data_IF_941868573108
#
_entry.id   IF_941868573108
#
_cell.length_a   1.000
_cell.length_b   1.000
_cell.length_c   1.000
_cell.angle_alpha   90.00
_cell.angle_beta   90.00
_cell.angle_gamma   90.00
#
_symmetry.space_group_name_H-M   'P 1'
#
loop_
_entity.id
_entity.type
_entity.pdbx_description
1 polymer ?
#
# COMPACT_ATOMS: atom_id res chain seq x y z
N UNK A 1 -35.98 -4.65 -16.26
CA UNK A 1 -35.55 -4.16 -14.77
C UNK A 1 -34.21 -4.59 -14.24
N UNK A 2 -33.95 -6.28 -14.46
CA UNK A 2 -32.74 -6.56 -13.46
C UNK A 2 -31.39 -6.26 -14.80
N UNK A 3 -31.98 -6.09 -15.66
CA UNK A 3 -30.61 -5.71 -16.89
C UNK A 3 -30.25 -4.76 -16.80
N UNK A 4 -31.07 -3.74 -16.79
CA UNK A 4 -30.56 -2.02 -16.74
C UNK A 4 -30.19 -2.52 -15.31
N UNK A 5 -29.98 -3.03 -14.20
CA UNK A 5 -29.48 -2.76 -12.85
C UNK A 5 -28.22 -3.37 -12.74
N UNK A 6 -28.06 -4.54 -13.95
CA UNK A 6 -26.50 -5.37 -14.22
C UNK A 6 -25.69 -4.61 -14.99
N UNK A 7 -26.61 -3.44 -15.90
CA UNK A 7 -25.80 -2.87 -16.55
C UNK A 7 -25.23 -1.55 -15.69
N UNK A 8 -25.75 -0.83 -15.46
CA UNK A 8 -25.49 0.41 -14.11
C UNK A 8 -24.22 -0.45 -13.33
N UNK A 9 -24.49 -1.28 -12.63
CA UNK A 9 -23.56 -2.05 -11.83
C UNK A 9 -22.10 -2.39 -12.36
N UNK A 10 -21.83 -2.79 -13.80
CA UNK A 10 -20.90 -2.78 -14.60
C UNK A 10 -20.30 -1.56 -14.80
N UNK A 11 -20.48 -0.26 -14.66
CA UNK A 11 -20.46 0.88 -15.17
C UNK A 11 -20.12 1.77 -13.84
N UNK A 12 -20.44 1.18 -12.81
CA UNK A 12 -20.03 1.73 -11.59
C UNK A 12 -19.06 1.03 -10.96
N UNK A 13 -18.62 -0.23 -11.20
CA UNK A 13 -17.10 -1.07 -10.76
C UNK A 13 -16.56 -0.93 -12.15
N UNK A 14 -16.50 -0.42 -13.45
CA UNK A 14 -15.41 -0.12 -14.07
C UNK A 14 -14.91 0.97 -13.72
N UNK A 15 -15.78 2.18 -13.85
CA UNK A 15 -15.70 3.10 -13.44
C UNK A 15 -14.93 3.35 -11.85
N UNK A 16 -15.22 2.90 -10.67
CA UNK A 16 -14.15 2.19 -9.61
C UNK A 16 -12.68 1.92 -9.57
N UNK A 17 -12.87 0.86 -10.25
CA UNK A 17 -11.48 0.00 -10.63
C UNK A 17 -10.61 1.11 -11.49
N UNK A 18 -10.70 1.57 -12.56
CA UNK A 18 -10.54 2.38 -13.56
C UNK A 18 -9.70 3.53 -12.17
N UNK A 19 -10.40 4.29 -11.67
CA UNK A 19 -10.13 5.40 -10.57
C UNK A 19 -9.05 5.25 -9.50
N UNK A 20 -9.42 3.85 -9.62
CA UNK A 20 -8.39 3.13 -8.31
C UNK A 20 -6.93 2.56 -8.80
N UNK A 21 -6.91 2.21 -9.73
CA UNK A 21 -6.09 2.22 -11.09
C UNK A 21 -4.93 3.19 -11.26
N UNK A 22 -5.66 4.70 -11.77
CA UNK A 22 -5.34 5.65 -11.37
C UNK A 22 -4.16 6.44 -10.36
N UNK A 23 -5.38 6.22 -9.30
CA UNK A 23 -4.57 6.39 -8.04
C UNK A 23 -3.38 5.71 -7.71
N UNK A 24 -3.73 4.46 -7.88
CA UNK A 24 -2.42 3.70 -7.78
C UNK A 24 -1.04 3.89 -8.18
N UNK A 25 -1.50 4.15 -9.73
CA UNK A 25 -0.23 4.29 -10.60
C UNK A 25 0.45 5.24 -11.36
N UNK A 26 -0.68 6.03 -11.24
CA UNK A 26 -0.71 7.89 -11.70
C UNK A 26 -0.09 8.83 -10.93
N UNK A 27 -0.93 8.87 -9.92
CA UNK A 27 -1.13 9.91 -9.06
C UNK A 27 -0.04 9.78 -7.94
N UNK A 28 0.58 11.27 -7.79
CA UNK A 28 1.51 11.52 -6.72
C UNK A 28 0.93 12.55 -5.81
N UNK A 29 1.21 12.26 -4.68
CA UNK A 29 1.32 12.99 -3.71
C UNK A 29 1.00 14.78 -3.63
N UNK A 30 2.40 15.08 -4.42
CA UNK A 30 2.58 16.80 -4.48
C UNK A 30 1.62 17.18 -5.54
N UNK A 31 0.55 16.49 -6.21
CA UNK A 31 -0.63 16.28 -7.37
C UNK A 31 -1.90 16.64 -6.84
N UNK A 32 -2.35 17.25 -5.63
CA UNK A 32 -2.91 17.74 -4.92
C UNK A 32 -4.74 18.13 -6.10
N UNK A 33 -4.30 18.55 -6.76
CA UNK A 33 -5.48 18.40 -7.33
C UNK A 33 -6.05 17.24 -8.40
N UNK A 34 -5.25 16.10 -8.80
CA UNK A 34 -5.53 14.92 -9.27
C UNK A 34 -6.45 14.34 -7.85
N UNK A 35 -5.73 14.45 -7.32
CA UNK A 35 -6.00 13.34 -5.65
C UNK A 35 -7.34 13.66 -5.18
N UNK A 36 -7.48 15.50 -5.48
CA UNK A 36 -8.66 15.49 -5.10
C UNK A 36 -10.14 15.57 -6.07
N UNK A 37 -9.57 15.08 -7.55
CA UNK A 37 -10.50 14.66 -8.26
C UNK A 37 -10.66 13.29 -8.41
N UNK A 38 -10.14 12.44 -7.81
CA UNK A 38 -10.30 11.13 -7.62
C UNK A 38 -11.02 10.85 -6.61
N UNK A 39 -10.67 11.45 -5.30
CA UNK A 39 -11.54 11.10 -4.19
C UNK A 39 -12.73 11.53 -4.46
N UNK A 40 -13.13 12.65 -5.30
CA UNK A 40 -14.57 13.21 -5.70
C UNK A 40 -15.07 11.94 -6.09
N UNK A 41 -14.49 11.86 -7.54
CA UNK A 41 -14.86 10.69 -7.80
C UNK A 41 -15.62 9.08 -6.99
N UNK A 42 -14.55 8.63 -6.43
CA UNK A 42 -14.99 7.91 -5.53
C UNK A 42 -16.08 8.32 -4.24
N UNK A 43 -15.76 9.10 -4.22
CA UNK A 43 -16.77 9.10 -2.63
C UNK A 43 -18.21 9.44 -3.51
N UNK A 44 -18.28 10.00 -4.57
CA UNK A 44 -19.34 10.38 -5.29
C UNK A 44 -20.26 9.03 -5.94
N UNK A 45 -19.13 7.96 -6.03
CA UNK A 45 -19.58 6.59 -6.27
C UNK A 45 -20.13 5.95 -5.04
N UNK A 46 -19.46 6.01 -3.87
CA UNK A 46 -19.69 6.02 -2.68
C UNK A 46 -21.24 6.01 -1.99
N UNK A 47 -21.87 7.59 -2.65
CA UNK A 47 -22.97 8.09 -1.63
C UNK A 47 -24.02 7.47 -2.77
N UNK A 48 -23.50 7.43 -4.27
CA UNK A 48 -24.75 7.03 -5.05
C UNK A 48 -25.10 5.42 -4.59
N UNK A 49 -24.44 4.88 -4.83
CA UNK A 49 -24.41 2.98 -4.80
C UNK A 49 -24.78 2.98 -3.12
N UNK A 50 -24.44 3.27 -2.33
CA UNK A 50 -25.04 3.58 -0.52
C UNK A 50 -26.34 3.54 -0.22
N UNK A 51 -26.74 4.47 -0.96
CA UNK A 51 -28.62 3.99 -0.40
C UNK A 51 -28.84 2.41 -1.33
N UNK A 52 -28.83 2.55 -2.39
CA UNK A 52 -29.37 1.46 -3.29
C UNK A 52 -28.55 0.60 -2.66
N UNK A 53 -27.28 -0.18 -2.26
CA UNK A 53 -26.81 -1.06 -2.48
C UNK A 53 -27.61 -2.04 -1.61
N UNK A 54 -28.58 -2.47 -1.33
CA UNK A 54 -29.56 -3.50 -0.98
C UNK A 54 -29.75 -3.83 -2.56
N UNK A 55 -30.13 -3.25 -3.67
CA UNK A 55 -30.53 -3.32 -4.87
C UNK A 55 -29.53 -4.04 -5.68
N UNK A 56 -28.50 -3.80 -5.57
CA UNK A 56 -27.19 -4.24 -6.28
C UNK A 56 -26.84 -5.33 -5.79
N UNK A 57 -26.90 -5.41 -4.27
CA UNK A 57 -26.43 -6.61 -3.79
C UNK A 57 -27.43 -8.03 -3.69
N UNK A 58 -27.62 -8.57 -4.09
CA UNK A 58 -28.56 -9.73 -3.37
C UNK A 58 -28.39 -10.42 -2.16
N UNK A 59 -29.29 -10.13 -1.19
CA UNK A 59 -29.24 -10.97 0.43
C UNK A 59 -28.62 -11.71 0.73
N UNK A 60 -28.56 -12.84 0.10
CA UNK A 60 -28.45 -14.58 0.13
C UNK A 60 -26.57 -14.17 -0.32
N UNK A 61 -26.73 -13.28 -1.24
CA UNK A 61 -24.77 -13.44 -1.80
C UNK A 61 -23.91 -11.84 -1.65
N UNK A 62 -24.78 -11.34 -0.83
CA UNK A 62 -23.82 -10.09 -0.09
C UNK A 62 -22.60 -9.97 0.19
N UNK A 63 -22.14 -10.97 1.12
CA UNK A 63 -21.07 -11.04 1.75
C UNK A 63 -20.25 -12.14 0.65
N UNK A 64 -20.65 -12.59 -0.34
CA UNK A 64 -19.52 -13.35 -1.17
C UNK A 64 -18.88 -12.06 -2.40
N UNK A 65 -20.30 -10.83 -2.29
CA UNK A 65 -19.84 -10.09 -3.35
C UNK A 65 -19.20 -9.16 -3.07
N UNK A 66 -19.32 -8.30 -1.79
CA UNK A 66 -18.80 -7.45 -1.19
C UNK A 66 -16.92 -8.70 -0.63
N UNK A 67 -17.28 -9.64 -0.32
CA UNK A 67 -15.61 -9.73 -0.35
C UNK A 67 -14.85 -10.00 -1.59
N UNK A 68 -15.43 -10.64 -2.71
CA UNK A 68 -15.02 -10.36 -4.10
C UNK A 68 -14.59 -9.13 -4.80
N UNK A 69 -15.34 -7.97 -4.51
CA UNK A 69 -15.28 -6.54 -4.94
C UNK A 69 -14.25 -6.34 -4.23
N UNK A 70 -13.91 -6.44 -2.46
CA UNK A 70 -12.91 -5.92 -1.94
C UNK A 70 -11.21 -6.76 -2.24
N UNK A 71 -11.57 -8.04 -2.77
CA UNK A 71 -10.09 -8.68 -3.36
C UNK A 71 -9.81 -7.53 -4.29
N UNK A 72 -10.51 -7.77 -5.68
CA UNK A 72 -10.21 -7.55 -6.90
C UNK A 72 -10.03 -5.89 -6.37
N UNK A 73 -10.65 -5.16 -6.42
CA UNK A 73 -10.04 -3.59 -5.08
C UNK A 73 -8.60 -3.54 -5.00
N UNK A 74 -8.39 -4.90 -4.33
CA UNK A 74 -6.87 -5.16 -3.53
C UNK A 74 -5.67 -5.44 -4.55
N UNK A 75 -5.83 -6.39 -5.16
CA UNK A 75 -5.27 -6.87 -6.79
C UNK A 75 -5.33 -5.64 -7.72
N UNK A 76 -6.06 -4.95 -7.85
CA UNK A 76 -5.96 -3.78 -8.60
C UNK A 76 -4.28 -2.82 -7.54
N UNK A 77 -4.30 -2.51 -6.76
CA UNK A 77 -3.32 -1.94 -5.83
C UNK A 77 -2.03 -2.32 -5.85
N UNK A 78 -2.31 -3.99 -6.10
CA UNK A 78 -1.42 -5.12 -5.56
C UNK A 78 0.16 -4.95 -5.94
N UNK A 79 0.18 -4.37 -7.38
CA UNK A 79 1.90 -3.96 -7.96
C UNK A 79 2.15 -2.71 -7.89
N UNK A 80 0.97 -1.68 -7.08
CA UNK A 80 1.44 -0.36 -7.27
C UNK A 80 2.36 0.19 -6.59
N UNK A 81 3.10 0.92 -6.76
CA UNK A 81 4.09 1.95 -5.46
C UNK A 81 3.20 2.87 -4.95
N UNK A 82 3.83 2.86 -3.45
CA UNK A 82 3.23 3.67 -2.91
C UNK A 82 3.69 5.02 -2.94
N UNK A 83 3.33 5.84 -3.68
CA UNK A 83 3.05 7.08 -4.27
C UNK A 83 2.48 8.49 -3.38
N UNK A 84 1.73 8.21 -2.07
CA UNK A 84 0.71 9.05 -1.30
C UNK A 84 2.18 9.21 -0.07
N UNK A 85 3.03 8.39 0.16
CA UNK A 85 3.73 8.14 1.76
C UNK A 85 5.21 7.48 1.11
N UNK A 86 6.21 7.95 1.86
CA UNK A 86 7.50 7.75 1.53
C UNK A 86 7.70 6.24 2.54
N UNK A 87 7.12 6.54 3.60
CA UNK A 87 7.14 6.00 4.77
C UNK A 87 7.68 4.24 4.61
N UNK A 88 7.00 3.38 3.28
CA UNK A 88 7.75 2.32 3.20
C UNK A 88 8.98 1.79 3.16
N UNK A 89 9.86 3.05 2.57
CA UNK A 89 11.62 2.83 2.78
C UNK A 89 11.64 2.85 4.56
N UNK A 90 10.82 3.32 4.95
CA UNK A 90 11.31 2.91 6.44
C UNK A 90 11.08 1.66 7.14
N UNK A 91 9.72 0.89 6.53
CA UNK A 91 9.31 -0.59 6.64
C UNK A 91 10.15 -1.48 6.13
N UNK A 92 11.34 -1.01 4.53
CA UNK A 92 11.96 -2.08 4.44
C UNK A 92 13.35 -1.71 5.29
N UNK A 93 13.88 -0.42 5.71
CA UNK A 93 15.06 -0.30 6.36
C UNK A 93 14.52 -1.23 7.60
N UNK A 94 13.71 -1.00 8.08
CA UNK A 94 13.90 -1.63 9.91
C UNK A 94 13.06 -3.23 9.47
N UNK A 95 13.03 -3.53 8.61
CA UNK A 95 12.54 -5.02 8.10
C UNK A 95 14.11 -5.85 7.45
N UNK A 96 14.55 -5.18 6.83
CA UNK A 96 16.07 -5.84 6.74
C UNK A 96 17.16 -5.77 8.47
N UNK A 97 16.88 -4.90 8.92
CA UNK A 97 17.23 -4.86 10.75
C UNK A 97 17.33 -6.20 11.08
N UNK A 98 15.78 -6.69 11.24
CA UNK A 98 15.22 -7.57 11.69
C UNK A 98 15.25 -8.82 11.16
N UNK A 99 15.54 -9.16 9.69
CA UNK A 99 15.86 -10.29 8.97
C UNK A 99 17.42 -10.55 9.14
N UNK A 100 18.32 -9.35 9.74
CA UNK A 100 19.47 -9.92 10.00
C UNK A 100 19.95 -9.79 11.46
N UNK A 101 18.94 -10.04 12.19
CA UNK A 101 19.12 -10.38 13.84
C UNK A 101 19.18 -8.47 14.40
N UNK A 102 19.34 -7.80 13.88
CA UNK A 102 19.20 -6.50 14.47
C UNK A 102 18.08 -5.74 15.25
N UNK A 103 18.51 -5.12 16.45
CA UNK A 103 16.97 -4.71 16.95
C UNK A 103 16.77 -3.11 16.18
N UNK A 104 15.67 -3.02 15.55
CA UNK A 104 15.63 -1.53 14.53
C UNK A 104 15.41 -0.15 16.13
N UNK A 105 14.94 -0.98 16.96
CA UNK A 105 14.53 0.06 18.21
C UNK A 105 16.22 0.97 18.73
N UNK A 106 17.01 0.18 18.39
CA UNK A 106 18.23 0.64 19.03
C UNK A 106 18.79 1.78 18.63
N UNK A 107 18.87 1.68 17.34
CA UNK A 107 19.38 3.19 16.79
C UNK A 107 18.81 3.63 15.76
N UNK A 108 18.82 4.67 15.65
CA UNK A 108 18.58 5.97 14.36
C UNK A 108 19.19 5.47 12.99
N UNK A 109 18.85 5.50 11.54
CA UNK A 109 19.45 4.96 10.23
C UNK A 109 20.52 6.05 10.44
N UNK A 110 20.34 7.12 10.84
CA UNK A 110 21.77 7.95 10.58
C UNK A 110 22.90 7.65 11.55
N UNK A 111 22.60 7.11 12.40
CA UNK A 111 23.64 6.04 13.69
C UNK A 111 24.32 4.89 12.58
N UNK A 112 23.62 3.97 12.30
CA UNK A 112 23.89 3.48 11.29
C UNK A 112 24.36 3.30 10.06
N UNK A 113 23.88 3.93 9.29
CA UNK A 113 24.57 4.21 8.24
C UNK A 113 26.66 5.00 7.92
N UNK A 114 26.09 5.32 9.87
CA UNK A 114 28.05 5.78 9.57
C UNK A 114 28.57 4.48 10.67
N UNK A 115 27.93 3.99 11.53
CA UNK A 115 28.52 2.91 11.89
C UNK A 115 28.76 1.20 11.19
N UNK A 116 28.14 1.50 9.87
CA UNK A 116 29.03 0.11 9.26
C UNK A 116 29.63 -0.32 8.35
N UNK A 117 30.41 -1.46 8.00
CA UNK A 117 31.50 -1.40 7.43
C UNK A 117 31.24 -0.99 5.62
N UNK A 118 32.11 -0.28 4.94
CA UNK A 118 31.63 -0.05 3.81
C UNK A 118 30.74 -1.14 2.43
N UNK A 119 31.11 -2.03 3.24
CA UNK A 119 31.16 -3.25 2.14
C UNK A 119 29.12 -3.89 2.08
N UNK A 120 29.07 -3.77 3.31
CA UNK A 120 27.21 -3.83 3.57
C UNK A 120 26.58 -2.97 3.13
N UNK A 121 27.06 -1.70 2.61
CA UNK A 121 26.55 -0.53 2.09
C UNK A 121 25.00 -0.63 0.96
N UNK A 122 25.72 -1.61 -0.17
CA UNK A 122 25.19 -1.40 -1.67
C UNK A 122 23.45 -2.05 -1.20
N UNK A 123 22.42 -2.14 -0.17
CA UNK A 123 21.12 -1.84 -0.21
C UNK A 123 20.89 -0.69 0.65
N UNK A 124 21.57 -0.13 1.89
CA UNK A 124 20.92 0.67 2.69
C UNK A 124 21.63 1.59 2.00
N UNK A 125 22.28 1.98 1.18
CA UNK A 125 22.71 3.56 0.16
C UNK A 125 21.07 3.70 -0.32
N UNK A 126 20.78 3.15 -1.01
CA UNK A 126 19.46 2.78 -1.89
C UNK A 126 17.89 3.41 -0.91
N UNK A 127 17.95 2.96 0.11
CA UNK A 127 16.93 3.05 0.64
C UNK A 127 17.19 4.20 1.82
N UNK A 128 18.16 4.32 2.68
CA UNK A 128 19.10 5.38 3.15
C UNK A 128 18.78 6.82 2.46
N UNK A 129 18.51 6.94 1.60
CA UNK A 129 18.54 8.26 1.06
C UNK A 129 17.25 9.05 0.54
N UNK A 130 16.15 7.82 0.64
CA UNK A 130 15.07 8.13 0.55
C UNK A 130 14.19 7.73 1.32
N UNK A 131 14.92 8.06 3.10
CA UNK A 131 14.07 8.07 4.20
C UNK A 131 13.70 8.84 4.58
N UNK A 132 12.51 9.43 5.00
CA UNK A 132 12.21 10.69 5.42
C UNK A 132 12.21 10.63 7.00
N UNK A 133 12.70 9.99 7.70
CA UNK A 133 12.80 9.69 9.06
C UNK A 133 14.01 9.15 9.58
N UNK A 134 15.15 9.43 8.87
CA UNK A 134 16.51 9.15 8.87
C UNK A 134 16.98 9.68 11.07
N UNK A 135 16.23 10.65 11.00
CA UNK A 135 16.92 10.94 12.74
C UNK A 135 15.93 10.79 13.76
N UNK A 136 15.11 10.05 13.61
CA UNK A 136 14.02 9.38 14.45
C UNK A 136 14.05 7.67 14.66
N UNK A 137 14.22 7.46 15.76
CA UNK A 137 14.07 5.94 16.09
C UNK A 137 13.17 5.27 15.49
N UNK A 138 12.74 3.58 15.81
CA UNK A 138 11.41 3.46 15.20
C UNK A 138 10.18 3.43 16.09
N UNK A 139 9.21 3.75 15.54
CA UNK A 139 7.69 4.00 16.02
C UNK A 139 6.75 2.54 15.93
N UNK A 140 6.96 1.87 14.89
CA UNK A 140 6.45 1.00 14.51
C UNK A 140 6.27 -0.47 15.51
N UNK A 141 5.00 -1.13 16.09
CA UNK A 141 5.22 -1.77 17.28
C UNK A 141 5.64 -3.25 16.95
N UNK A 142 6.28 -3.96 17.54
CA UNK A 142 7.11 -5.29 17.68
C UNK A 142 6.37 -6.35 16.45
N UNK A 143 5.15 -6.33 16.38
CA UNK A 143 4.32 -7.16 15.42
C UNK A 143 4.58 -7.17 14.12
N UNK A 144 4.51 -5.38 13.75
CA UNK A 144 5.05 -4.74 12.40
C UNK A 144 6.57 -5.10 12.15
N UNK A 145 7.31 -4.85 12.81
CA UNK A 145 8.52 -5.25 13.10
C UNK A 145 8.74 -6.38 12.76
N UNK A 146 8.28 -8.01 13.30
CA UNK A 146 8.38 -9.34 12.89
C UNK A 146 7.83 -9.52 11.16
N UNK A 147 6.65 -8.64 11.40
CA UNK A 147 6.30 -8.56 9.57
C UNK A 147 7.53 -8.29 8.60
N UNK A 148 7.90 -6.75 9.05
CA UNK A 148 8.86 -6.17 8.03
C UNK A 148 10.32 -7.18 8.16
N UNK A 149 10.41 -8.09 8.96
CA UNK A 149 11.52 -8.20 9.18
C UNK A 149 11.31 -10.10 8.25
N UNK A 150 10.12 -10.30 8.01
CA UNK A 150 9.65 -11.63 7.27
C UNK A 150 9.50 -11.53 6.05
N UNK A 151 9.50 -9.96 5.42
CA UNK A 151 8.71 -9.82 4.28
C UNK A 151 10.38 -9.40 3.68
N UNK A 152 11.01 -8.59 4.49
CA UNK A 152 12.79 -8.52 3.95
C UNK A 152 13.36 -9.58 3.53
N UNK A 153 13.20 -10.58 4.77
CA UNK A 153 13.88 -12.13 4.47
C UNK A 153 13.76 -12.57 2.82
N UNK A 154 12.15 -12.60 2.73
CA UNK A 154 11.79 -13.42 1.63
C UNK A 154 11.86 -12.25 0.17
N UNK A 155 11.67 -10.88 0.41
CA UNK A 155 11.78 -10.76 -0.92
C UNK A 155 13.54 -10.45 -0.92
N UNK A 156 14.52 -10.55 -0.36
CA UNK A 156 15.58 -10.16 -0.25
C UNK A 156 15.78 -9.18 -0.56
N UNK A 157 17.19 -8.60 -1.42
CA UNK A 157 17.34 -7.07 -1.41
C UNK A 157 16.56 -5.78 -2.93
N UNK A 158 15.03 -7.27 -2.96
CA UNK A 158 13.75 -6.50 -3.85
C UNK A 158 12.92 -5.24 -3.33
N UNK A 159 13.03 -4.15 -3.15
CA UNK A 159 12.35 -3.58 -2.71
C UNK A 159 10.87 -3.49 -3.49
N UNK A 160 10.62 -3.83 -4.56
CA UNK A 160 9.31 -3.84 -5.17
C UNK A 160 8.94 -4.83 -4.69
N UNK A 161 9.77 -6.35 -4.65
CA UNK A 161 8.95 -7.90 -4.34
C UNK A 161 8.60 -7.39 -2.78
N UNK A 162 9.39 -7.01 -1.82
CA UNK A 162 8.85 -5.94 -0.39
C UNK A 162 7.61 -5.56 -0.23
N UNK A 163 7.57 -4.28 -1.20
CA UNK A 163 5.95 -3.56 -1.44
C UNK A 163 5.30 -4.44 -1.52
N UNK A 164 5.05 -5.60 -2.88
CA UNK A 164 4.02 -6.24 -2.80
C UNK A 164 4.17 -7.32 -1.94
N UNK A 165 4.96 -7.69 -1.60
CA UNK A 165 4.82 -9.15 -0.27
C UNK A 165 3.86 -8.68 0.84
N UNK A 166 4.18 -7.20 1.06
CA UNK A 166 3.90 -6.23 2.78
C UNK A 166 2.33 -6.40 2.32
N UNK A 167 1.81 -6.63 0.91
CA UNK A 167 0.40 -6.30 0.48
C UNK A 167 -0.52 -7.18 0.96
N UNK A 168 0.23 -8.66 0.63
CA UNK A 168 -0.54 -9.91 0.50
C UNK A 168 -1.07 -10.76 1.71
#
# INVERSE_FOLDING_TARGET
>A
MRQLQNKQAAIIALVGITSLFFFGYYINRSNSFSLFIVYAILTGLFLYVFPFWKSFLSPKLAFKQVLVIGIVFRFVLLFSTPNLSDDYYRFIWDGELVSSGNNPYKFKPVDQMFASPKDEINLKDRVYYKLNSKEYYSVYPPVDQGIFGLVAYASGNNSFQFIVLLRL
#
